data_IF_819666622621
#
_entry.id   IF_819666622621
#
_cell.length_a   1.000
_cell.length_b   1.000
_cell.length_c   1.000
_cell.angle_alpha   90.00
_cell.angle_beta   90.00
_cell.angle_gamma   90.00
#
_symmetry.space_group_name_H-M   'P 1'
#
loop_
_entity.id
_entity.type
_entity.pdbx_description
1 polymer ?
#
# COMPACT_ATOMS: atom_id res chain seq x y z
N UNK A 1 -35.09 65.62 13.05
CA UNK A 1 -35.61 64.87 11.58
C UNK A 1 -34.73 64.68 10.84
N UNK A 2 -34.19 63.13 10.55
CA UNK A 2 -33.33 62.79 9.37
C UNK A 2 -32.92 63.42 8.26
N UNK A 3 -31.49 63.25 8.06
CA UNK A 3 -30.74 62.23 7.69
C UNK A 3 -29.06 62.57 7.18
N UNK A 4 -28.16 61.77 7.23
CA UNK A 4 -27.17 61.52 6.30
C UNK A 4 -25.74 61.40 6.95
N UNK A 5 -24.62 60.97 6.75
CA UNK A 5 -24.59 59.80 5.64
C UNK A 5 -22.98 58.76 6.36
N UNK A 6 -23.23 57.48 5.45
CA UNK A 6 -22.26 56.49 5.75
C UNK A 6 -20.77 56.83 4.86
N UNK A 7 -19.82 57.26 5.03
CA UNK A 7 -18.54 57.04 4.29
C UNK A 7 -17.52 57.40 5.12
N UNK A 8 -16.28 56.94 5.09
CA UNK A 8 -15.69 55.85 4.93
C UNK A 8 -14.45 55.77 5.80
N UNK A 9 -13.72 54.35 5.25
CA UNK A 9 -12.80 53.82 6.10
C UNK A 9 -11.48 54.36 6.40
N UNK A 10 -10.79 54.57 7.54
CA UNK A 10 -8.84 54.48 7.92
C UNK A 10 -8.43 53.29 9.07
N UNK A 11 -8.71 51.81 8.84
CA UNK A 11 -8.10 51.03 9.58
C UNK A 11 -6.20 50.89 9.48
N UNK A 12 -5.56 51.69 10.14
CA UNK A 12 -3.94 52.00 9.96
C UNK A 12 -3.31 51.17 10.86
N UNK A 13 -2.89 50.03 9.95
CA UNK A 13 -2.19 48.34 10.88
C UNK A 13 -0.93 49.13 11.43
N UNK A 14 -1.36 48.78 13.00
CA UNK A 14 -0.07 48.47 13.84
C UNK A 14 1.23 47.54 13.70
N UNK A 15 2.01 47.63 13.60
CA UNK A 15 3.29 46.49 13.46
C UNK A 15 3.55 45.99 14.07
N UNK A 16 3.27 44.65 14.03
CA UNK A 16 4.10 43.34 14.71
C UNK A 16 4.64 43.10 13.92
N UNK A 17 6.07 43.20 13.80
CA UNK A 17 7.23 42.43 13.04
C UNK A 17 7.71 41.25 14.34
N UNK A 18 6.94 40.56 14.35
CA UNK A 18 7.51 39.19 14.72
C UNK A 18 8.16 38.51 13.95
N UNK A 19 9.58 38.29 14.49
CA UNK A 19 10.10 37.34 13.80
C UNK A 19 9.88 35.71 13.84
N UNK A 20 9.01 35.74 12.98
CA UNK A 20 8.69 34.17 12.14
C UNK A 20 9.72 33.97 11.19
N UNK A 21 10.53 33.47 11.57
CA UNK A 21 11.35 32.35 10.49
C UNK A 21 10.79 30.92 10.42
N UNK A 22 9.80 31.50 9.08
CA UNK A 22 9.27 30.34 8.78
C UNK A 22 10.54 29.27 8.34
N UNK A 23 10.04 28.09 8.90
CA UNK A 23 10.88 26.87 8.96
C UNK A 23 10.91 26.31 7.44
N UNK A 24 12.02 25.94 6.75
CA UNK A 24 11.78 25.09 4.95
C UNK A 24 10.32 24.11 5.54
N UNK A 25 9.52 24.28 4.20
CA UNK A 25 8.55 22.87 4.60
C UNK A 25 9.21 21.87 4.27
N UNK A 26 9.56 21.00 5.82
CA UNK A 26 9.42 19.48 5.38
C UNK A 26 8.64 18.64 4.22
N UNK A 27 9.69 17.46 3.72
CA UNK A 27 9.49 17.16 2.45
C UNK A 27 8.27 15.98 3.25
N UNK A 28 7.09 17.01 2.75
CA UNK A 28 5.94 16.29 2.34
C UNK A 28 5.91 14.77 2.11
N UNK A 29 6.37 13.39 2.70
CA UNK A 29 6.13 12.38 2.55
C UNK A 29 5.16 12.10 1.50
N UNK A 30 5.07 11.20 0.63
CA UNK A 30 3.47 11.05 -0.32
C UNK A 30 3.12 10.50 0.67
N UNK A 31 1.54 10.83 0.41
CA UNK A 31 0.85 10.32 1.04
C UNK A 31 0.09 8.88 0.99
N UNK A 32 -0.73 8.23 2.05
CA UNK A 32 -0.33 6.82 1.83
C UNK A 32 -1.54 6.52 0.34
N UNK A 33 -1.21 6.01 -0.69
CA UNK A 33 -1.92 5.80 -2.20
C UNK A 33 -3.11 5.23 -1.35
N UNK A 34 -4.44 5.62 -2.02
CA UNK A 34 -6.10 5.16 -2.15
C UNK A 34 -6.07 4.06 -2.28
N UNK A 35 -6.54 2.71 -1.54
CA UNK A 35 -6.95 1.55 -1.98
C UNK A 35 -8.34 1.30 -2.76
N UNK A 36 -8.22 0.15 -3.45
CA UNK A 36 -9.88 0.18 -4.74
C UNK A 36 -10.95 -0.58 -3.44
N UNK A 37 -11.89 -0.15 -3.35
CA UNK A 37 -12.65 -0.58 -2.22
C UNK A 37 -13.42 -1.75 -2.74
N UNK A 38 -13.17 -2.29 -4.01
CA UNK A 38 -13.31 -3.78 -3.98
C UNK A 38 -12.12 -5.18 -3.52
N UNK A 39 -10.79 -4.48 -4.15
CA UNK A 39 -10.01 -5.53 -4.04
C UNK A 39 -9.15 -5.20 -2.94
N UNK A 40 -8.69 -4.28 -2.52
CA UNK A 40 -7.91 -3.27 -0.88
C UNK A 40 -6.74 -3.29 -2.01
N UNK A 41 -6.91 -3.49 -3.21
CA UNK A 41 -4.87 -3.41 -3.35
C UNK A 41 -4.75 -1.45 -3.60
N UNK A 42 -3.80 -1.13 -3.86
CA UNK A 42 -3.25 0.29 -3.96
C UNK A 42 -3.03 0.58 -4.97
N UNK A 43 -3.92 1.51 -5.10
CA UNK A 43 -4.74 2.26 -6.33
C UNK A 43 -3.33 2.95 -6.97
N UNK A 44 -2.30 2.54 -7.29
CA UNK A 44 -0.93 2.87 -8.17
C UNK A 44 -0.65 2.28 -9.02
N UNK A 45 0.25 3.15 -10.16
CA UNK A 45 0.93 1.99 -11.18
C UNK A 45 -0.11 1.37 -12.22
N UNK A 46 0.27 0.07 -12.39
CA UNK A 46 -0.64 -0.76 -13.22
C UNK A 46 -1.80 -1.54 -12.30
N UNK A 47 -1.99 -0.95 -10.86
CA UNK A 47 -2.84 -2.11 -10.01
C UNK A 47 -4.18 -2.67 -10.34
N UNK A 48 -4.74 -1.95 -11.54
CA UNK A 48 -5.82 -2.84 -12.40
C UNK A 48 -5.06 -3.95 -13.07
N UNK A 49 -4.27 -4.10 -13.33
CA UNK A 49 -3.77 -5.55 -14.65
C UNK A 49 -3.44 -6.35 -13.34
N UNK A 50 -2.96 -6.14 -12.36
CA UNK A 50 -2.95 -6.99 -11.15
C UNK A 50 -4.15 -7.64 -10.25
N UNK A 51 -5.33 -6.88 -10.14
CA UNK A 51 -6.84 -6.58 -9.79
C UNK A 51 -7.36 -8.18 -11.13
N UNK A 52 -7.34 -7.17 -12.57
CA UNK A 52 -7.63 -8.46 -13.36
C UNK A 52 -6.84 -9.52 -13.35
N UNK A 53 -5.25 -9.66 -13.38
CA UNK A 53 -5.12 -11.38 -13.34
C UNK A 53 -5.12 -11.86 -11.73
N UNK A 54 -5.24 -11.45 -11.05
CA UNK A 54 -4.91 -12.18 -9.66
C UNK A 54 -6.54 -12.23 -9.08
N UNK A 55 -7.62 -11.53 -9.00
CA UNK A 55 -9.31 -11.85 -8.65
C UNK A 55 -9.73 -13.70 -8.93
N UNK A 56 -8.85 -13.78 -9.97
CA UNK A 56 -9.70 -14.95 -10.63
C UNK A 56 -9.93 -16.49 -9.94
N UNK A 57 -9.02 -16.50 -9.25
CA UNK A 57 -9.58 -18.15 -8.38
C UNK A 57 -9.94 -17.74 -6.58
N UNK A 58 -8.77 -16.47 -6.40
CA UNK A 58 -9.05 -16.27 -4.76
C UNK A 58 -9.02 -14.67 -4.86
N UNK A 59 -9.42 -14.27 -3.31
CA UNK A 59 -9.19 -12.99 -3.27
C UNK A 59 -7.78 -12.46 -3.06
N UNK A 60 -8.00 -11.29 -3.64
CA UNK A 60 -6.88 -10.33 -3.41
C UNK A 60 -6.26 -10.13 -2.10
N UNK A 61 -6.79 -10.45 -1.08
CA UNK A 61 -6.55 -9.92 -0.01
C UNK A 61 -5.09 -11.27 0.86
N UNK A 62 -5.16 -12.08 -0.07
CA UNK A 62 -4.43 -13.21 -0.19
C UNK A 62 -2.94 -12.39 -0.69
N UNK A 63 -3.06 -11.85 -1.90
CA UNK A 63 -2.04 -11.18 -2.42
C UNK A 63 -1.80 -10.03 -1.74
N UNK A 64 -2.31 -9.58 -1.03
CA UNK A 64 -2.45 -8.24 -0.11
C UNK A 64 -1.31 -8.97 1.16
N UNK A 65 -1.40 -10.14 1.64
CA UNK A 65 -1.01 -10.84 2.99
C UNK A 65 0.27 -11.30 2.55
N UNK A 66 0.60 -11.54 0.92
CA UNK A 66 2.43 -11.84 0.79
C UNK A 66 3.15 -10.73 0.46
N UNK A 67 4.26 -10.96 0.78
CA UNK A 67 5.69 -10.11 0.55
C UNK A 67 6.60 -10.62 0.23
N UNK A 68 7.52 -9.97 -1.24
CA UNK A 68 8.10 -10.70 -2.18
C UNK A 68 8.89 -9.51 -2.83
N UNK A 69 10.27 -9.59 -3.03
CA UNK A 69 11.37 -8.87 -4.33
C UNK A 69 10.39 -9.27 -5.39
N UNK A 70 10.85 -8.76 -6.25
CA UNK A 70 10.29 -9.28 -7.80
C UNK A 70 11.11 -10.53 -7.96
N UNK A 71 11.89 -11.39 -7.52
CA UNK A 71 12.51 -12.60 -8.10
C UNK A 71 11.50 -13.58 -7.16
N UNK A 72 11.01 -13.26 -6.14
CA UNK A 72 10.12 -13.86 -4.93
C UNK A 72 9.16 -13.70 -5.91
N UNK A 73 8.44 -12.69 -6.54
CA UNK A 73 7.23 -12.51 -7.07
C UNK A 73 6.92 -13.69 -8.10
N UNK A 74 7.81 -13.34 -8.91
CA UNK A 74 8.38 -14.07 -10.29
C UNK A 74 8.33 -15.83 -9.75
N UNK A 75 8.89 -16.02 -8.94
CA UNK A 75 8.62 -17.69 -8.69
C UNK A 75 7.24 -17.86 -7.58
N UNK A 76 6.55 -17.18 -7.07
CA UNK A 76 5.46 -17.31 -7.13
C UNK A 76 4.20 -17.85 -8.13
N UNK A 77 4.58 -16.54 -8.82
CA UNK A 77 3.59 -16.65 -10.23
C UNK A 77 4.38 -17.67 -11.14
N UNK A 78 5.38 -18.02 -10.98
CA UNK A 78 5.74 -19.67 -11.94
C UNK A 78 5.05 -20.55 -11.48
N UNK A 79 5.54 -20.58 -9.98
CA UNK A 79 4.64 -21.84 -9.23
C UNK A 79 2.72 -21.80 -9.46
N UNK A 80 2.45 -20.74 -9.29
CA UNK A 80 0.82 -20.83 -9.96
C UNK A 80 0.34 -20.75 -11.34
N UNK A 81 1.47 -20.50 -12.34
CA UNK A 81 1.46 -21.12 -13.22
C UNK A 81 1.72 -22.62 -13.44
N UNK A 82 2.55 -23.60 -12.94
CA UNK A 82 3.00 -24.82 -12.93
C UNK A 82 1.90 -25.41 -12.17
N UNK A 83 1.31 -25.10 -11.11
CA UNK A 83 0.75 -26.04 -10.12
C UNK A 83 -0.91 -25.86 -9.66
N UNK A 84 -1.27 -24.61 -10.39
CA UNK A 84 -2.51 -23.97 -10.18
C UNK A 84 -3.16 -23.74 -11.24
N UNK A 85 -2.52 -23.76 -12.74
CA UNK A 85 -3.48 -23.33 -13.88
C UNK A 85 -3.13 -22.23 -14.37
N UNK A 86 -2.66 -21.06 -13.69
CA UNK A 86 -2.36 -19.75 -13.87
C UNK A 86 -1.72 -19.94 -15.28
N UNK A 87 -2.69 -18.86 -16.48
CA UNK A 87 -2.19 -18.58 -17.77
C UNK A 87 -0.92 -18.21 -17.77
N UNK A 88 -0.29 -18.21 -19.02
CA UNK A 88 1.19 -17.39 -19.18
C UNK A 88 1.01 -16.56 -19.34
N UNK A 89 1.71 -15.19 -19.12
CA UNK A 89 1.68 -13.80 -18.96
C UNK A 89 2.09 -13.31 -20.39
N UNK A 90 1.92 -12.48 -21.52
CA UNK A 90 2.71 -11.78 -22.12
C UNK A 90 3.85 -11.14 -21.27
N UNK A 91 5.43 -11.16 -21.73
CA UNK A 91 6.47 -10.71 -21.59
C UNK A 91 6.58 -9.19 -20.04
N UNK A 92 5.80 -8.02 -21.10
CA UNK A 92 5.57 -7.08 -21.14
C UNK A 92 4.13 -6.91 -20.06
N UNK A 93 3.40 -7.62 -19.57
CA UNK A 93 2.37 -7.65 -19.00
C UNK A 93 3.02 -8.48 -17.55
N UNK A 94 3.60 -9.36 -17.51
CA UNK A 94 4.43 -9.86 -16.41
C UNK A 94 5.01 -9.01 -15.78
N UNK A 95 6.15 -8.18 -16.65
CA UNK A 95 7.03 -7.14 -16.14
C UNK A 95 6.29 -6.14 -15.42
N UNK A 96 5.22 -5.92 -15.82
CA UNK A 96 4.18 -4.59 -15.39
C UNK A 96 3.35 -4.87 -13.88
N UNK A 97 3.34 -6.61 -13.53
CA UNK A 97 1.95 -6.59 -12.50
C UNK A 97 3.67 -7.14 -11.49
N UNK A 98 4.75 -7.76 -11.87
CA UNK A 98 5.78 -8.46 -10.94
C UNK A 98 6.55 -6.88 -10.06
N UNK A 99 6.21 -5.50 -11.22
CA UNK A 99 6.88 -4.68 -10.61
C UNK A 99 6.20 -3.95 -9.73
N UNK A 100 4.77 -3.73 -9.80
CA UNK A 100 3.21 -3.50 -9.21
C UNK A 100 3.90 -4.13 -7.93
N UNK A 101 3.63 -5.40 -7.85
CA UNK A 101 3.55 -6.36 -6.71
C UNK A 101 4.68 -5.98 -6.09
N UNK A 102 6.20 -5.88 -6.38
CA UNK A 102 7.31 -5.70 -5.67
C UNK A 102 7.51 -4.22 -4.94
N UNK A 103 6.97 -3.31 -5.66
CA UNK A 103 7.15 -1.96 -5.03
C UNK A 103 6.22 -1.72 -4.02
N UNK A 104 4.88 -2.57 -4.34
CA UNK A 104 3.82 -2.30 -3.03
C UNK A 104 3.82 -2.89 -2.08
N UNK A 105 4.25 -4.44 -1.84
CA UNK A 105 3.95 -5.38 -1.17
C UNK A 105 5.75 -6.01 -1.02
N UNK A 106 6.56 -5.05 -0.81
CA UNK A 106 8.16 -5.70 -0.84
C UNK A 106 8.58 -6.35 0.07
N UNK A 107 9.50 -7.01 0.27
CA UNK A 107 9.83 -8.04 1.17
C UNK A 107 9.79 -7.34 2.80
N UNK A 108 9.52 -7.99 4.05
CA UNK A 108 9.37 -7.06 5.71
C UNK A 108 9.97 -8.45 6.18
N UNK A 109 10.76 -7.93 7.45
CA UNK A 109 11.28 -9.06 8.58
C UNK A 109 9.78 -10.16 8.57
N UNK A 110 10.71 -11.69 9.23
CA UNK A 110 9.59 -12.66 8.94
C UNK A 110 9.06 -12.34 10.33
N UNK A 111 7.41 -12.52 9.74
CA UNK A 111 6.59 -12.27 10.86
C UNK A 111 5.97 -13.76 11.33
N UNK A 112 6.45 -14.65 10.56
CA UNK A 112 6.68 -16.64 11.20
C UNK A 112 6.16 -16.35 12.58
N UNK A 113 5.22 -16.88 13.51
CA UNK A 113 5.17 -17.28 15.05
C UNK A 113 6.37 -18.16 14.92
N UNK A 114 6.98 -18.16 16.36
CA UNK A 114 8.09 -19.16 16.79
C UNK A 114 7.32 -20.37 16.47
N UNK A 115 8.37 -21.61 16.91
CA UNK A 115 7.83 -22.88 17.03
C UNK A 115 7.13 -22.81 18.45
N UNK A 116 6.30 -23.60 19.19
CA UNK A 116 5.56 -23.88 20.35
C UNK A 116 6.93 -24.45 20.79
N UNK A 117 7.37 -24.31 22.49
CA UNK A 117 7.86 -24.83 23.21
C UNK A 117 7.44 -26.21 23.45
N UNK A 118 8.27 -27.30 23.18
CA UNK A 118 7.84 -28.79 23.57
C UNK A 118 6.88 -29.07 24.78
N UNK A 119 7.26 -28.47 26.05
CA UNK A 119 5.99 -28.23 27.11
C UNK A 119 5.07 -27.62 26.81
N UNK A 120 4.46 -26.90 25.94
CA UNK A 120 3.29 -26.50 25.27
C UNK A 120 2.93 -27.24 24.36
N UNK A 121 3.31 -28.28 23.49
CA UNK A 121 2.92 -29.21 22.71
C UNK A 121 1.89 -30.21 23.43
N UNK A 122 0.63 -30.76 23.04
CA UNK A 122 0.33 -31.79 23.21
C UNK A 122 0.45 -33.11 23.34
N UNK A 123 0.08 -33.84 23.67
CA UNK A 123 0.44 -35.10 23.00
C UNK A 123 0.36 -35.76 22.47
N UNK A 124 1.42 -36.24 21.65
CA UNK A 124 1.15 -36.69 19.67
C UNK A 124 0.55 -38.17 19.73
N UNK A 125 -0.93 -38.31 19.27
CA UNK A 125 -1.42 -39.36 19.21
C UNK A 125 -0.69 -40.94 18.47
N UNK A 126 0.08 -40.18 17.49
CA UNK A 126 0.81 -40.96 16.49
C UNK A 126 2.13 -41.29 16.85
N UNK A 127 2.41 -41.03 17.74
CA UNK A 127 4.11 -41.48 18.48
C UNK A 127 4.02 -42.82 18.14
N UNK A 128 5.52 -43.32 17.71
CA UNK A 128 5.27 -45.01 17.58
C UNK A 128 5.46 -45.18 18.77
#
# INVERSE_FOLDING_TARGET
>A
MMRAAMTTALVCALLIAGCAREAPPEPVAPGEPGLDPVSGLKMTGDWELVRASCSHCHSTQLVIGQRGSAEQWLTMIRWMQDKQNLHNFAPSVEQKIIRYLAENYPPTASRRRAALPPDLMPPNPYAP
#
